data_IF_347045604029
#
_entry.id   IF_347045604029
#
_cell.length_a   1.000
_cell.length_b   1.000
_cell.length_c   1.000
_cell.angle_alpha   90.00
_cell.angle_beta   90.00
_cell.angle_gamma   90.00
#
_symmetry.space_group_name_H-M   'P 1'
#
loop_
_entity.id
_entity.type
_entity.pdbx_description
1 polymer ?
#
# COMPACT_ATOMS: atom_id res chain seq x y z
N UNK A 1 4.24 29.87 -18.92
CA UNK A 1 4.43 28.64 -18.84
C UNK A 1 2.71 28.47 -18.63
N UNK A 2 1.87 28.01 -19.33
CA UNK A 2 0.87 27.22 -18.90
C UNK A 2 0.83 25.94 -17.83
N UNK A 3 0.50 26.51 -16.41
CA UNK A 3 0.12 25.42 -15.47
C UNK A 3 -1.39 24.49 -15.89
N UNK A 4 -1.07 23.32 -16.16
CA UNK A 4 -2.09 22.52 -16.06
C UNK A 4 -3.00 22.75 -15.01
N UNK A 5 -4.34 22.95 -15.04
CA UNK A 5 -5.27 23.20 -13.83
C UNK A 5 -5.47 21.77 -13.69
N UNK A 6 -5.05 20.93 -13.62
CA UNK A 6 -5.33 19.13 -13.02
C UNK A 6 -4.06 18.33 -12.49
N UNK A 7 -4.18 17.97 -11.15
CA UNK A 7 -3.62 17.67 -10.49
C UNK A 7 -4.05 16.10 -10.18
N UNK A 8 -2.54 15.31 -10.40
CA UNK A 8 -3.11 13.88 -9.72
C UNK A 8 -2.33 13.78 -8.04
N UNK A 9 -3.80 13.56 -7.70
CA UNK A 9 -3.99 13.55 -6.41
C UNK A 9 -3.62 11.95 -5.51
N UNK A 10 -4.13 10.91 -6.33
CA UNK A 10 -3.90 9.29 -6.10
C UNK A 10 -3.69 8.72 -7.02
N UNK A 11 -2.68 7.83 -7.12
CA UNK A 11 -2.52 6.54 -7.69
C UNK A 11 -2.93 5.35 -7.11
N UNK A 12 -3.67 4.42 -7.65
CA UNK A 12 -3.71 3.01 -6.82
C UNK A 12 -3.58 1.68 -7.71
N UNK A 13 -2.33 1.20 -7.75
CA UNK A 13 -2.21 -0.27 -8.19
C UNK A 13 -3.23 -1.11 -8.10
N UNK A 14 -3.55 -2.58 -8.80
CA UNK A 14 -4.84 -3.02 -8.31
C UNK A 14 -3.46 -4.50 -8.38
N UNK A 15 -3.20 -4.75 -6.92
CA UNK A 15 -2.28 -6.30 -6.90
C UNK A 15 -3.28 -7.47 -6.70
N UNK A 16 -3.49 -8.28 -8.03
CA UNK A 16 -3.65 -9.50 -7.45
C UNK A 16 -2.48 -10.61 -6.85
N UNK A 17 -3.23 -11.61 -6.11
CA UNK A 17 -2.57 -12.38 -5.27
C UNK A 17 -2.24 -13.17 -6.14
N UNK A 18 -0.50 -13.77 -6.08
CA UNK A 18 -0.04 -14.48 -7.08
C UNK A 18 0.48 -13.96 -8.80
N UNK A 19 0.08 -12.69 -8.69
CA UNK A 19 0.14 -12.37 -9.92
C UNK A 19 1.56 -12.50 -10.06
N UNK A 20 2.31 -12.59 -10.83
CA UNK A 20 4.24 -12.57 -11.58
C UNK A 20 3.79 -11.33 -12.12
N UNK A 21 3.35 -10.64 -12.55
CA UNK A 21 2.89 -9.61 -13.70
C UNK A 21 3.54 -8.62 -13.33
N UNK A 22 4.47 -7.89 -14.13
CA UNK A 22 5.29 -6.87 -14.25
C UNK A 22 3.97 -5.31 -14.23
N UNK A 23 2.84 -5.63 -15.05
CA UNK A 23 2.07 -4.90 -15.60
C UNK A 23 0.99 -5.17 -14.53
N UNK A 24 0.35 -4.28 -14.16
CA UNK A 24 -0.90 -4.26 -13.00
C UNK A 24 -1.77 -2.84 -13.44
N UNK A 25 -3.06 -3.29 -13.54
CA UNK A 25 -3.90 -1.75 -13.68
C UNK A 25 -3.94 -0.82 -12.51
N UNK A 26 -3.65 0.87 -13.51
CA UNK A 26 -3.38 1.49 -12.53
C UNK A 26 -4.33 2.26 -11.91
N UNK A 27 -5.38 3.05 -11.24
CA UNK A 27 -6.43 3.80 -10.93
C UNK A 27 -5.44 4.91 -10.40
N UNK A 28 -6.05 6.23 -11.56
CA UNK A 28 -5.35 7.30 -11.23
C UNK A 28 -6.08 8.14 -10.79
N UNK A 29 -6.65 9.20 -10.02
CA UNK A 29 -7.56 10.51 -9.72
C UNK A 29 -6.80 11.20 -10.24
N UNK A 30 -7.19 12.53 -10.33
CA UNK A 30 -6.87 13.61 -11.29
C UNK A 30 -8.25 14.37 -10.55
N UNK A 31 -7.25 15.71 -10.14
CA UNK A 31 -8.26 16.99 -9.17
C UNK A 31 -8.02 18.02 -10.30
N UNK A 32 -9.06 18.54 -11.12
CA UNK A 32 -9.30 18.94 -11.90
C UNK A 32 -10.97 20.49 -12.20
N UNK A 33 -10.46 21.54 -12.31
CA UNK A 33 -11.99 22.32 -13.07
C UNK A 33 -12.65 22.06 -13.79
N UNK A 34 -11.90 21.19 -14.43
CA UNK A 34 -12.81 21.27 -16.51
C UNK A 34 -12.21 19.69 -16.90
N UNK A 35 -12.83 19.11 -17.21
CA UNK A 35 -13.03 17.69 -17.70
C UNK A 35 -12.26 18.09 -18.63
N UNK A 36 -11.08 17.21 -19.56
CA UNK A 36 -10.75 17.65 -20.41
C UNK A 36 -10.81 16.10 -21.98
N UNK A 37 -11.36 16.53 -22.93
CA UNK A 37 -11.60 15.85 -24.35
C UNK A 37 -10.62 14.75 -23.65
N UNK A 38 -9.28 15.01 -24.12
CA UNK A 38 -8.18 14.21 -24.25
C UNK A 38 -8.09 13.74 -23.32
N UNK A 39 -6.80 12.50 -22.56
CA UNK A 39 -6.31 12.04 -21.38
C UNK A 39 -5.14 11.93 -21.85
N UNK A 40 -3.66 12.55 -22.10
CA UNK A 40 -2.61 11.82 -22.45
C UNK A 40 -1.29 11.17 -21.20
N UNK A 41 -0.73 10.18 -21.35
CA UNK A 41 -0.43 9.41 -19.89
C UNK A 41 1.17 9.43 -20.84
N UNK A 42 1.87 9.61 -19.87
CA UNK A 42 3.59 9.41 -19.93
C UNK A 42 4.15 8.65 -18.89
N UNK A 43 4.78 7.66 -19.11
CA UNK A 43 5.82 7.16 -17.91
C UNK A 43 6.89 7.74 -17.73
N UNK A 44 6.74 8.99 -16.67
CA UNK A 44 8.48 9.40 -16.74
C UNK A 44 9.30 8.53 -15.58
N UNK A 45 10.57 8.12 -15.40
CA UNK A 45 11.21 7.37 -14.57
C UNK A 45 11.35 8.48 -13.31
N UNK A 46 10.03 8.27 -12.59
CA UNK A 46 10.32 8.61 -11.21
C UNK A 46 10.22 7.69 -10.31
N UNK A 47 10.85 7.44 -9.45
CA UNK A 47 11.46 6.31 -7.97
C UNK A 47 9.83 6.49 -7.23
N UNK A 48 8.54 5.53 -7.71
CA UNK A 48 7.89 5.09 -6.72
C UNK A 48 7.75 4.98 -5.64
N UNK A 49 7.67 5.64 -4.68
CA UNK A 49 7.61 5.30 -3.18
C UNK A 49 6.93 4.81 -3.30
N UNK A 50 6.24 3.18 -2.06
CA UNK A 50 5.33 2.36 -2.54
C UNK A 50 5.22 2.83 -0.95
N UNK A 51 3.42 3.33 -1.28
CA UNK A 51 3.01 3.71 -0.27
C UNK A 51 2.43 1.90 0.04
N UNK A 52 3.11 1.28 1.12
CA UNK A 52 2.54 0.44 2.24
C UNK A 52 1.67 1.08 3.00
N UNK A 53 0.04 0.87 3.20
CA UNK A 53 -0.02 0.97 4.04
C UNK A 53 0.06 0.07 5.38
N UNK A 54 0.02 1.16 6.07
CA UNK A 54 1.18 0.45 7.02
C UNK A 54 0.07 -0.86 8.04
N UNK A 55 -0.14 -1.68 8.20
CA UNK A 55 -0.81 -2.85 8.78
C UNK A 55 -1.02 -2.73 9.89
N UNK A 56 -2.36 -1.89 10.15
CA UNK A 56 -3.19 -1.70 11.65
C UNK A 56 -3.64 -2.77 12.02
N UNK A 57 -3.03 -2.52 13.54
CA UNK A 57 -2.73 -3.31 14.36
C UNK A 57 -4.34 -3.71 14.70
N UNK A 58 -5.04 -5.16 14.48
CA UNK A 58 -6.39 -5.06 15.22
C UNK A 58 -6.43 -4.82 16.52
N UNK A 59 -7.68 -3.88 17.07
CA UNK A 59 -7.82 -3.21 18.41
C UNK A 59 -9.01 -3.96 19.06
N UNK A 60 -8.89 -5.16 18.87
CA UNK A 60 -9.60 -6.47 19.66
C UNK A 60 -8.38 -7.17 19.91
N UNK A 61 -7.95 -7.66 18.58
CA UNK A 61 -6.63 -9.13 19.26
C UNK A 61 -5.32 -8.66 19.28
N UNK A 62 -5.10 -7.48 18.95
CA UNK A 62 -3.73 -6.82 18.87
C UNK A 62 -2.54 -7.55 17.52
N UNK A 63 -3.59 -8.48 16.88
CA UNK A 63 -2.67 -9.14 15.32
C UNK A 63 -2.35 -8.12 14.34
N UNK A 64 -1.93 -8.57 13.66
CA UNK A 64 -1.58 -7.80 11.96
C UNK A 64 -2.60 -8.59 10.96
N UNK A 65 -3.00 -9.44 11.34
CA UNK A 65 -3.46 -10.74 10.19
C UNK A 65 -4.88 -10.68 9.75
N UNK A 66 -5.63 -9.46 10.94
CA UNK A 66 -6.80 -9.58 10.25
C UNK A 66 -7.56 -7.98 10.86
N UNK A 67 -8.46 -7.27 9.92
CA UNK A 67 -8.74 -6.19 10.32
C UNK A 67 -9.89 -6.20 11.71
N UNK A 68 -9.80 -5.32 12.17
CA UNK A 68 -10.42 -5.19 13.67
C UNK A 68 -12.21 -5.35 13.16
N UNK A 69 -12.62 -5.37 12.11
CA UNK A 69 -13.92 -5.28 11.72
C UNK A 69 -14.19 -6.55 11.80
N UNK A 70 -13.48 -7.76 11.35
CA UNK A 70 -13.59 -9.27 10.86
C UNK A 70 -12.81 -10.02 12.07
N UNK A 71 -12.79 -8.95 12.93
CA UNK A 71 -12.16 -10.42 14.27
C UNK A 71 -12.82 -11.22 14.76
N UNK A 72 -12.52 -12.31 14.53
CA UNK A 72 -13.96 -13.43 15.46
C UNK A 72 -13.15 -13.54 16.95
N UNK A 73 -11.76 -13.27 17.03
CA UNK A 73 -11.44 -13.05 18.50
C UNK A 73 -11.92 -12.39 19.64
N UNK A 74 -11.96 -12.96 21.15
CA UNK A 74 -12.38 -11.96 21.82
C UNK A 74 -11.54 -10.69 22.22
N UNK A 75 -12.02 -9.79 22.46
CA UNK A 75 -11.04 -8.72 22.92
C UNK A 75 -10.32 -9.04 23.66
N UNK A 76 -9.21 -8.73 23.44
CA UNK A 76 -7.98 -9.41 24.51
C UNK A 76 -7.80 -7.57 25.63
N UNK A 77 -7.52 -7.62 26.87
CA UNK A 77 -7.14 -6.86 27.21
C UNK A 77 -5.76 -6.29 27.24
N UNK A 78 -5.89 -4.58 26.90
CA UNK A 78 -4.29 -4.01 26.44
C UNK A 78 -2.63 -5.04 26.86
N UNK A 79 -2.84 -5.48 28.23
CA UNK A 79 -2.42 -6.23 28.65
C UNK A 79 -1.46 -7.75 27.89
N UNK A 80 -1.82 -7.95 27.09
CA UNK A 80 -1.44 -9.05 26.02
C UNK A 80 -0.87 -8.57 24.85
N UNK A 81 -1.36 -7.36 24.48
CA UNK A 81 -0.58 -6.07 23.72
C UNK A 81 0.88 -6.89 23.60
N UNK A 82 0.85 -7.64 22.29
CA UNK A 82 2.54 -8.29 21.83
C UNK A 82 3.19 -6.85 21.28
N UNK A 83 4.24 -6.22 21.83
CA UNK A 83 4.86 -5.27 21.11
C UNK A 83 5.58 -5.30 19.46
N UNK A 84 5.01 -4.44 18.74
CA UNK A 84 5.36 -4.38 17.48
C UNK A 84 6.47 -4.80 17.14
N UNK A 85 6.71 -6.58 16.72
CA UNK A 85 8.11 -6.74 16.25
C UNK A 85 7.93 -6.18 14.97
N UNK A 86 9.43 -5.00 14.77
CA UNK A 86 9.76 -5.08 13.53
C UNK A 86 10.07 -6.39 12.96
N UNK A 87 9.87 -6.55 11.55
CA UNK A 87 9.87 -7.62 11.06
C UNK A 87 11.25 -7.08 10.54
N UNK A 88 13.09 -7.82 11.19
CA UNK A 88 13.93 -7.65 10.86
C UNK A 88 13.63 -8.45 9.82
N UNK A 89 14.07 -8.18 8.75
CA UNK A 89 14.23 -9.55 7.48
C UNK A 89 15.54 -10.27 7.63
N UNK A 90 15.22 -11.48 8.54
CA UNK A 90 16.32 -12.05 8.43
C UNK A 90 15.40 -13.13 7.64
N UNK A 91 17.11 -14.32 6.43
CA UNK A 91 18.03 -13.90 6.55
C UNK A 91 18.89 -15.01 5.79
N UNK A 92 19.84 -14.44 4.78
CA UNK A 92 20.65 -15.34 3.68
C UNK A 92 21.63 -15.74 4.34
N UNK A 93 21.76 -17.02 4.32
CA UNK A 93 23.03 -17.83 5.04
C UNK A 93 24.38 -17.52 3.87
N UNK A 94 25.12 -16.99 4.50
CA UNK A 94 27.00 -17.09 3.63
C UNK A 94 27.67 -18.34 4.06
N UNK A 95 27.26 -19.76 2.76
CA UNK A 95 28.02 -20.43 3.11
C UNK A 95 29.42 -20.43 2.67
N UNK A 96 30.66 -20.71 3.64
CA UNK A 96 31.90 -20.92 3.31
C UNK A 96 32.68 -22.10 2.28
N UNK A 97 33.20 -21.38 0.81
CA UNK A 97 34.20 -21.71 0.35
C UNK A 97 35.24 -22.85 1.32
#
# INVERSE_FOLDING_TARGET
MHKNDMGVVELRRFVKLNSTQEFSPVLVTILGTFLPDVIKIWFTKQKIRQFVYRVRQCLNCYEFTNATRVCDKKIMPSVWRKPRRTVRQGSEKMHPL
#
